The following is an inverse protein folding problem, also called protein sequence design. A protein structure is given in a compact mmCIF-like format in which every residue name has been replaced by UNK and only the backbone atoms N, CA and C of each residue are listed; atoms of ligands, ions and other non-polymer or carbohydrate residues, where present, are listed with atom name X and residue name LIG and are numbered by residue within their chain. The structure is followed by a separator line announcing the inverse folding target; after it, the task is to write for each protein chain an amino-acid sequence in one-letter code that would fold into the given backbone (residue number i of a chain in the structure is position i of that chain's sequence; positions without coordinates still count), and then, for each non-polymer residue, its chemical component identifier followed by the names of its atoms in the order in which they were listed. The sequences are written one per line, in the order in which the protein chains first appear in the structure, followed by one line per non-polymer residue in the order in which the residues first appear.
data_IF_121467037562
#
_entry.id   IF_121467037562
#
_cell.length_a   1.000
_cell.length_b   1.000
_cell.length_c   1.000
_cell.angle_alpha   90.00
_cell.angle_beta   90.00
_cell.angle_gamma   90.00
#
_symmetry.space_group_name_H-M   'P 1'
#
loop_
_entity.id
_entity.type
_entity.pdbx_description
1 polymer ?
#
# COMPACT_ATOMS: atom_id res chain seq x y z
N UNK A 1 5.07 -0.71 9.55
CA UNK A 1 6.57 -1.54 9.92
C UNK A 1 7.49 -0.54 9.49
N UNK A 2 8.50 0.17 9.89
CA UNK A 2 9.75 0.97 9.60
C UNK A 2 10.57 -0.29 8.75
N UNK A 3 10.64 0.26 7.31
CA UNK A 3 11.50 -0.50 6.64
C UNK A 3 13.37 -0.47 6.63
N UNK A 4 13.35 -1.84 7.32
CA UNK A 4 14.97 -1.65 7.47
C UNK A 4 15.80 -1.37 6.56
N UNK A 5 15.50 -1.03 5.29
CA UNK A 5 16.54 -1.01 4.24
C UNK A 5 16.51 0.91 3.45
N UNK A 6 15.64 1.57 3.94
CA UNK A 6 15.74 2.95 3.73
C UNK A 6 16.53 3.84 3.79
N UNK A 7 17.31 4.54 3.14
CA UNK A 7 18.35 5.36 3.83
C UNK A 7 18.15 6.43 5.14
N UNK A 8 16.53 6.43 5.43
CA UNK A 8 15.87 7.34 6.58
C UNK A 8 14.82 6.99 7.34
N UNK A 9 15.19 5.48 7.67
CA UNK A 9 14.02 4.24 8.35
C UNK A 9 13.58 4.66 8.81
N UNK A 10 13.35 5.49 10.06
CA UNK A 10 12.56 6.55 10.55
C UNK A 10 11.94 7.70 10.21
N UNK A 11 12.20 8.11 9.33
CA UNK A 11 11.23 9.24 8.82
C UNK A 11 10.71 9.26 7.30
N UNK A 12 10.72 7.78 6.65
CA UNK A 12 10.34 7.58 5.38
C UNK A 12 9.42 6.60 5.80
N UNK A 13 8.80 6.03 4.23
CA UNK A 13 7.82 4.90 3.61
C UNK A 13 7.76 4.66 2.48
N UNK A 14 7.47 3.55 2.15
CA UNK A 14 7.18 3.49 0.61
C UNK A 14 5.70 3.08 0.62
N UNK A 15 5.18 3.72 -0.22
CA UNK A 15 3.56 3.98 -0.42
C UNK A 15 3.28 3.50 -1.31
N UNK A 16 2.45 2.58 -1.66
CA UNK A 16 1.23 2.36 -3.08
C UNK A 16 0.14 3.12 -3.16
N UNK A 17 -0.21 3.19 -4.38
CA UNK A 17 -1.55 3.81 -4.41
C UNK A 17 -3.18 2.78 -4.01
N UNK A 18 -3.94 3.28 -3.14
CA UNK A 18 -4.96 3.16 -3.44
C UNK A 18 -5.79 3.27 -4.18
N UNK A 19 -6.77 3.04 -4.86
CA UNK A 19 -7.97 3.72 -5.83
C UNK A 19 -9.00 3.13 -5.64
N UNK A 20 -10.36 4.05 -5.94
CA UNK A 20 -11.59 3.21 -5.73
C UNK A 20 -12.00 2.47 -7.21
N UNK A 21 -11.44 2.48 -8.04
CA UNK A 21 -11.51 2.43 -9.47
C UNK A 21 -10.60 1.94 -10.35
N UNK A 22 -9.89 -0.13 -10.70
CA UNK A 22 -9.35 -0.50 -11.34
C UNK A 22 -9.94 -1.44 -11.83
N UNK A 23 -9.52 -1.67 -13.26
CA UNK A 23 -9.97 -3.06 -14.26
C UNK A 23 -8.39 -3.72 -14.71
N UNK A 24 -7.32 -3.17 -13.84
CA UNK A 24 -5.98 -3.96 -14.39
C UNK A 24 -5.96 -5.16 -13.80
N UNK A 25 -5.82 -6.42 -14.14
CA UNK A 25 -5.68 -7.96 -13.97
C UNK A 25 -4.77 -8.02 -12.71
N UNK A 26 -3.39 -6.90 -12.92
CA UNK A 26 -2.43 -7.16 -11.63
C UNK A 26 -3.27 -5.79 -10.50
N UNK A 27 -4.21 -5.57 -10.24
CA UNK A 27 -4.41 -4.43 -9.40
C UNK A 27 -4.84 -5.59 -8.11
N UNK A 28 -4.61 -5.31 -7.32
CA UNK A 28 -5.20 -6.11 -5.63
C UNK A 28 -6.62 -5.20 -5.11
N UNK A 29 -7.50 -6.35 -4.90
CA UNK A 29 -9.08 -5.95 -4.18
C UNK A 29 -8.72 -6.11 -2.75
N UNK A 30 -8.93 -4.85 -2.23
CA UNK A 30 -9.04 -4.81 -0.66
C UNK A 30 -10.42 -5.43 -0.33
N UNK A 31 -10.12 -7.10 0.44
CA UNK A 31 -11.47 -7.43 0.96
C UNK A 31 -11.78 -6.92 2.38
N UNK A 32 -12.80 -7.05 3.10
CA UNK A 32 -13.52 -6.51 4.11
C UNK A 32 -12.57 -7.14 5.24
N UNK A 33 -12.43 -8.58 4.96
CA UNK A 33 -11.78 -9.15 6.13
C UNK A 33 -10.18 -8.38 6.39
N UNK A 34 -9.35 -8.01 5.19
CA UNK A 34 -8.30 -7.21 5.60
C UNK A 34 -8.42 -5.25 6.24
N UNK A 35 -9.22 -5.36 6.43
CA UNK A 35 -9.69 -3.38 6.90
C UNK A 35 -9.35 -3.84 8.56
N UNK A 36 -8.82 -3.57 9.38
CA UNK A 36 -8.47 -3.29 10.73
C UNK A 36 -9.27 -2.20 11.05
N UNK A 37 -9.42 -1.01 10.46
CA UNK A 37 -9.99 0.02 10.66
C UNK A 37 -10.13 1.03 9.14
N UNK A 38 -11.81 1.77 9.40
CA UNK A 38 -11.47 2.30 8.35
C UNK A 38 -11.91 2.24 6.37
N UNK A 39 -12.60 0.67 6.82
CA UNK A 39 -13.10 0.46 5.30
C UNK A 39 -13.95 1.40 4.80
N UNK A 40 -14.02 1.97 3.80
CA UNK A 40 -14.80 2.46 3.01
C UNK A 40 -16.05 1.88 2.06
N UNK A 41 -17.20 2.76 2.03
CA UNK A 41 -18.20 2.05 1.53
C UNK A 41 -18.00 1.76 0.06
N UNK A 42 -17.29 1.95 -0.37
CA UNK A 42 -17.06 1.55 -1.82
C UNK A 42 -15.31 0.49 -1.63
N UNK A 43 -15.80 -0.96 -2.44
CA UNK A 43 -14.45 -1.38 -2.85
C UNK A 43 -13.35 -0.55 -3.74
N UNK A 44 -12.19 -1.03 -2.46
CA UNK A 44 -10.94 -0.20 -2.68
C UNK A 44 -10.09 -1.23 -3.54
N UNK A 45 -9.29 -0.69 -4.43
CA UNK A 45 -7.61 -1.65 -5.36
C UNK A 45 -6.58 -0.96 -4.63
N UNK A 46 -5.52 -1.80 -4.33
CA UNK A 46 -4.32 -1.63 -4.51
C UNK A 46 -3.63 -1.79 -5.78
N UNK A 47 -2.67 -0.75 -6.37
CA UNK A 47 -2.29 -0.59 -7.49
C UNK A 47 -0.20 -0.98 -7.52
N UNK A 48 0.21 -1.94 -7.62
CA UNK A 48 1.34 -2.38 -6.89
C UNK A 48 2.17 -1.86 -7.71
N UNK A 49 2.33 -1.40 -8.68
CA UNK A 49 3.47 -0.65 -9.49
C UNK A 49 3.20 0.85 -9.48
N UNK A 50 2.36 1.33 -8.40
CA UNK A 50 2.57 2.84 -8.15
C UNK A 50 3.36 3.26 -7.08
N UNK A 51 4.71 2.74 -6.70
CA UNK A 51 5.31 3.04 -5.85
C UNK A 51 6.06 4.49 -5.84
N UNK A 52 6.04 4.78 -4.48
CA UNK A 52 6.58 6.42 -4.35
C UNK A 52 7.51 6.06 -3.02
N UNK A 53 8.46 6.66 -2.26
CA UNK A 53 9.17 7.01 -1.07
C UNK A 53 7.99 8.63 -0.55
N UNK A 54 7.88 8.39 0.50
CA UNK A 54 7.20 9.08 1.21
C UNK A 54 7.72 9.85 2.52
N UNK A 55 8.19 10.88 2.98
CA UNK A 55 7.98 11.51 3.86
C UNK A 55 7.40 11.45 5.00
N UNK A 56 7.48 10.49 6.18
CA UNK A 56 6.25 10.70 6.94
C UNK A 56 5.49 11.57 7.76
N UNK A 57 6.34 12.23 7.83
CA UNK A 57 5.56 13.79 8.66
C UNK A 57 4.98 14.67 7.44
N UNK A 58 5.43 14.77 6.68
CA UNK A 58 5.01 16.10 5.00
C UNK A 58 3.91 15.70 4.63
N UNK A 59 3.96 13.60 4.26
CA UNK A 59 3.58 13.47 3.32
C UNK A 59 2.39 12.77 3.50
N UNK A 60 2.59 12.19 4.78
CA UNK A 60 1.23 11.02 5.43
C UNK A 60 0.59 11.77 6.15
N UNK A 61 -0.90 12.76 5.80
CA UNK A 61 -1.51 13.05 6.18
C UNK A 61 -3.21 12.89 6.24
N UNK A 62 -3.88 13.01 7.23
CA UNK A 62 -4.67 12.31 6.92
C UNK A 62 -5.53 10.93 7.55
N UNK A 63 -4.11 10.49 7.61
CA UNK A 63 -5.21 8.75 7.86
C UNK A 63 -6.09 8.15 8.01
N UNK A 64 -6.78 7.79 6.86
CA UNK A 64 -8.08 7.23 7.02
C UNK A 64 -8.06 5.76 7.40
N UNK A 65 -7.57 5.23 7.71
CA UNK A 65 -7.63 3.50 7.91
C UNK A 65 -6.47 2.98 8.21
N UNK A 66 -6.42 1.11 8.43
CA UNK A 66 -5.12 0.45 8.73
C UNK A 66 -6.32 -0.61 7.95
N UNK A 67 -4.97 -1.56 7.07
CA UNK A 67 -5.31 -2.94 6.56
C UNK A 67 -4.33 -3.38 7.72
N UNK A 68 -4.48 -5.25 7.52
CA UNK A 68 -3.93 -6.38 7.84
C UNK A 68 -2.57 -5.73 7.75
N UNK A 69 -1.76 -7.03 8.57
CA UNK A 69 -0.06 -7.25 8.49
C UNK A 69 0.06 -8.15 6.90
N UNK A 70 -0.80 -8.97 6.69
CA UNK A 70 -0.86 -10.07 5.84
C UNK A 70 -1.64 -9.45 4.44
N UNK A 71 -2.50 -8.54 4.06
CA UNK A 71 -2.59 -7.73 3.14
C UNK A 71 -1.56 -7.15 3.17
N UNK A 72 -0.62 -6.18 3.20
CA UNK A 72 0.38 -5.83 3.01
C UNK A 72 1.62 -6.77 2.69
N UNK A 73 1.59 -7.66 3.67
CA UNK A 73 2.54 -8.61 2.98
C UNK A 73 2.75 -8.88 0.95
N UNK A 74 1.43 -9.04 1.01
CA UNK A 74 0.61 -9.55 -0.19
C UNK A 74 0.95 -8.03 -0.98
N UNK A 75 1.00 -7.12 -0.76
CA UNK A 75 0.92 -6.04 -1.71
C UNK A 75 2.51 -6.01 -2.28
N UNK A 76 3.11 -6.21 -0.91
CA UNK A 76 4.70 -6.27 -1.17
C UNK A 76 5.26 -6.76 -1.84
N UNK A 77 4.53 -8.26 -1.89
CA UNK A 77 4.86 -9.52 -2.93
C UNK A 77 4.84 -8.98 -4.59
N UNK A 78 3.59 -8.73 -4.48
CA UNK A 78 2.97 -7.93 -5.79
C UNK A 78 3.94 -6.94 -6.74
N UNK A 79 4.14 -6.09 -5.24
CA UNK A 79 5.28 -4.58 -5.52
C UNK A 79 6.50 -5.15 -6.05
N UNK A 80 7.48 -6.33 -5.46
CA UNK A 80 8.22 -7.20 -5.36
C UNK A 80 8.14 -8.07 -7.39
N UNK A 81 7.18 -8.22 -7.35
CA UNK A 81 7.00 -8.99 -8.50
C UNK A 81 7.22 -8.39 -9.57
N UNK A 82 6.33 -7.30 -9.86
CA UNK A 82 6.15 -6.07 -10.65
C UNK A 82 7.92 -5.51 -11.15
N UNK A 83 8.46 -5.41 -10.20
CA UNK A 83 9.91 -4.88 -10.13
C UNK A 83 11.01 -6.09 -10.75
N UNK A 84 11.07 -7.48 -10.24
CA UNK A 84 11.79 -8.20 -10.64
C UNK A 84 11.86 -8.54 -12.09
N UNK A 85 9.96 -8.37 -12.66
CA UNK A 85 9.97 -8.63 -14.08
C UNK A 85 10.68 -7.55 -14.89
N UNK A 86 10.78 -6.27 -14.93
CA UNK A 86 11.36 -5.59 -15.03
C UNK A 86 13.07 -5.09 -15.63
#
# INVERSE_FOLDING_TARGET
MVSAGLPYDDSEAIGVAFTSQSHHPGSLAVSTEAWLRGEPDRQSHVLPWTVATLKTDSDVIGVQGTVTRSFTDAVVSETVSYLDDE
#
